data_IF_937356695767
#
_entry.id   IF_937356695767
#
_cell.length_a   1.000
_cell.length_b   1.000
_cell.length_c   1.000
_cell.angle_alpha   90.00
_cell.angle_beta   90.00
_cell.angle_gamma   90.00
#
_symmetry.space_group_name_H-M   'P 1'
#
loop_
_entity.id
_entity.type
_entity.pdbx_description
1 polymer ?
#
# COMPACT_ATOMS: atom_id res chain seq x y z
N UNK A 1 -0.19 20.03 25.08
CA UNK A 1 0.81 20.37 23.84
C UNK A 1 1.30 18.35 23.49
N UNK A 2 1.39 18.35 22.25
CA UNK A 2 2.15 17.19 21.68
C UNK A 2 0.88 15.99 21.28
N UNK A 3 0.39 15.58 19.84
CA UNK A 3 0.91 15.98 18.93
C UNK A 3 1.06 14.63 18.29
N UNK A 4 -0.15 14.48 17.77
CA UNK A 4 -0.47 12.99 17.09
C UNK A 4 0.75 13.32 15.72
N UNK A 5 1.54 12.27 15.40
CA UNK A 5 2.16 12.66 13.88
C UNK A 5 0.90 12.14 13.00
N UNK A 6 0.30 12.78 12.29
CA UNK A 6 -0.63 13.02 11.00
C UNK A 6 0.47 12.16 10.09
N UNK A 7 -0.04 11.21 9.81
CA UNK A 7 0.65 10.81 8.56
C UNK A 7 0.24 11.75 7.64
N UNK A 8 1.38 12.34 6.39
CA UNK A 8 1.47 13.26 6.00
C UNK A 8 1.20 12.82 4.28
N UNK A 9 -0.14 12.65 3.84
CA UNK A 9 -0.43 12.01 2.49
C UNK A 9 0.36 13.44 1.47
N UNK A 10 1.26 13.24 1.04
CA UNK A 10 2.04 13.81 -0.05
C UNK A 10 1.56 13.50 -1.68
N UNK A 11 0.91 14.49 -2.27
CA UNK A 11 0.35 14.10 -3.57
C UNK A 11 1.25 15.19 -4.47
N UNK A 12 2.24 14.25 -5.39
CA UNK A 12 3.43 14.72 -6.51
C UNK A 12 2.60 14.93 -7.97
N UNK A 13 2.50 15.72 -8.98
CA UNK A 13 1.99 15.98 -10.04
C UNK A 13 2.99 16.62 -10.58
N UNK A 14 2.81 15.65 -11.82
CA UNK A 14 4.03 15.92 -12.78
C UNK A 14 3.55 17.04 -14.16
N UNK A 15 2.83 18.21 -14.07
CA UNK A 15 1.91 19.09 -14.84
C UNK A 15 2.90 19.24 -16.36
N UNK A 16 2.01 19.07 -17.35
CA UNK A 16 2.94 19.72 -18.56
C UNK A 16 1.23 19.85 -19.90
N UNK A 17 1.59 21.20 -20.07
CA UNK A 17 0.34 21.77 -20.16
C UNK A 17 -1.00 21.70 -20.27
N UNK A 18 -1.27 21.84 -18.65
CA UNK A 18 -2.35 21.30 -17.72
C UNK A 18 -2.63 22.59 -16.57
N UNK A 19 -3.96 22.48 -16.56
CA UNK A 19 -3.92 23.58 -15.10
C UNK A 19 -4.13 22.87 -14.00
N UNK A 20 -3.90 23.34 -13.00
CA UNK A 20 -4.12 22.58 -11.25
C UNK A 20 -4.74 23.45 -10.42
N UNK A 21 -5.85 23.02 -9.78
CA UNK A 21 -6.30 23.90 -8.88
C UNK A 21 -6.92 23.39 -7.39
N UNK A 22 -6.24 23.97 -6.39
CA UNK A 22 -6.65 23.31 -5.74
C UNK A 22 -7.47 24.78 -4.63
N UNK A 23 -8.38 24.42 -3.40
CA UNK A 23 -9.31 24.83 -3.17
C UNK A 23 -9.41 24.76 -1.35
N UNK A 24 -8.86 25.97 -0.71
CA UNK A 24 -8.48 26.24 0.56
C UNK A 24 -9.96 26.84 1.19
N UNK A 25 -9.78 27.04 2.61
CA UNK A 25 -9.88 27.49 3.93
C UNK A 25 -9.64 29.11 3.33
N UNK A 26 -10.33 30.20 4.43
CA UNK A 26 -9.83 31.54 4.71
C UNK A 26 -9.13 31.51 5.56
N UNK A 27 -8.77 30.68 6.46
CA UNK A 27 -7.23 30.59 7.25
C UNK A 27 -6.29 29.96 6.90
N UNK A 28 -6.22 28.72 5.48
CA UNK A 28 -5.51 28.91 4.60
C UNK A 28 -4.95 26.89 5.32
N UNK A 29 -5.45 26.66 6.32
CA UNK A 29 -5.66 25.32 7.54
C UNK A 29 -5.96 24.17 6.87
N UNK A 30 -6.88 24.36 6.41
CA UNK A 30 -7.71 22.90 5.99
C UNK A 30 -7.98 22.66 4.44
N UNK A 31 -7.28 21.53 4.08
CA UNK A 31 -8.33 21.49 2.64
C UNK A 31 -9.73 20.98 2.64
N UNK A 32 -10.34 21.52 1.86
CA UNK A 32 -11.80 21.18 1.60
C UNK A 32 -11.44 20.00 0.72
N UNK A 33 -12.12 18.51 1.50
CA UNK A 33 -11.73 17.51 1.15
C UNK A 33 -11.53 16.79 -0.20
N UNK A 34 -10.85 15.54 -0.31
CA UNK A 34 -10.82 14.35 -1.53
C UNK A 34 -11.09 14.76 -3.16
N UNK A 35 -11.27 16.01 -3.27
CA UNK A 35 -11.34 16.48 -4.91
C UNK A 35 -10.42 18.26 -5.02
N UNK A 36 -9.34 17.59 -5.01
CA UNK A 36 -8.63 19.34 -5.05
C UNK A 36 -8.23 19.18 -6.62
N UNK A 37 -8.12 18.90 -6.98
CA UNK A 37 -7.18 18.07 -8.37
C UNK A 37 -7.88 18.08 -9.34
N UNK A 38 -7.87 19.13 -10.65
CA UNK A 38 -8.29 19.06 -11.92
C UNK A 38 -6.99 19.40 -12.37
N UNK A 39 -6.85 17.68 -13.85
CA UNK A 39 -5.34 18.09 -15.03
C UNK A 39 -6.02 17.55 -16.34
N UNK A 40 -5.73 18.22 -17.12
CA UNK A 40 -6.11 17.74 -18.41
C UNK A 40 -6.03 18.41 -19.53
N UNK A 41 -5.65 18.74 -20.73
CA UNK A 41 -6.44 19.19 -21.82
C UNK A 41 -7.60 19.50 -22.34
N UNK A 42 -8.28 19.93 -21.86
CA UNK A 42 -10.06 20.07 -21.71
C UNK A 42 -9.99 21.40 -22.34
N UNK A 43 -11.48 21.50 -22.92
CA UNK A 43 -12.00 22.74 -23.40
C UNK A 43 -12.48 23.59 -22.10
N UNK A 44 -12.46 24.76 -22.39
CA UNK A 44 -13.38 25.84 -21.16
C UNK A 44 -14.30 25.33 -20.77
N UNK A 45 -15.28 24.43 -21.73
CA UNK A 45 -16.82 24.01 -21.05
C UNK A 45 -16.56 22.87 -19.81
N UNK A 46 -15.79 22.51 -20.21
CA UNK A 46 -15.14 20.82 -19.06
C UNK A 46 -14.82 21.50 -18.06
N UNK A 47 -14.13 22.19 -17.79
CA UNK A 47 -13.10 22.83 -17.38
C UNK A 47 -14.29 23.33 -15.76
N UNK A 48 -14.94 24.48 -16.63
CA UNK A 48 -15.85 25.18 -16.21
C UNK A 48 -17.17 23.60 -15.04
N UNK A 49 -17.68 22.84 -16.25
CA UNK A 49 -18.51 21.89 -15.81
C UNK A 49 -17.66 21.33 -13.74
N UNK A 50 -16.39 20.75 -14.41
CA UNK A 50 -15.71 20.33 -13.39
C UNK A 50 -15.64 20.95 -12.41
N UNK A 51 -15.43 21.73 -12.30
CA UNK A 51 -15.19 23.46 -11.22
C UNK A 51 -16.74 23.64 -10.49
N UNK A 52 -17.29 23.52 -11.46
CA UNK A 52 -18.79 23.91 -10.49
C UNK A 52 -19.43 22.73 -10.21
N UNK A 53 -18.75 21.27 -10.19
CA UNK A 53 -19.31 20.11 -9.63
C UNK A 53 -18.63 19.55 -8.44
N UNK A 54 -17.87 20.24 -8.78
CA UNK A 54 -16.44 20.45 -6.90
C UNK A 54 -16.98 21.37 -5.85
N UNK A 55 -17.69 22.46 -6.34
CA UNK A 55 -18.16 23.36 -6.04
C UNK A 55 -19.93 23.57 -5.69
N UNK A 56 -20.38 22.67 -5.73
CA UNK A 56 -21.63 22.09 -5.52
C UNK A 56 -22.10 22.11 -4.01
N UNK A 57 -20.94 21.52 -3.66
CA UNK A 57 -20.44 20.83 -2.19
C UNK A 57 -20.17 22.36 -1.14
N UNK A 58 -19.96 23.23 -2.03
CA UNK A 58 -18.65 24.30 -1.31
C UNK A 58 -19.52 25.32 -1.18
N UNK A 59 -20.82 25.77 -1.84
CA UNK A 59 -22.03 26.63 -1.45
C UNK A 59 -22.46 26.88 -0.26
N UNK A 60 -21.98 25.69 0.49
CA UNK A 60 -22.16 25.86 2.02
C UNK A 60 -21.44 26.51 2.96
N UNK A 61 -19.98 26.94 2.25
CA UNK A 61 -18.77 27.37 2.87
C UNK A 61 -18.34 28.58 3.22
N UNK A 62 -19.46 29.75 2.96
CA UNK A 62 -19.61 30.82 2.50
C UNK A 62 -17.97 31.84 2.55
N UNK A 63 -18.20 33.05 3.07
CA UNK A 63 -17.27 33.51 2.19
C UNK A 63 -15.61 33.28 2.56
N UNK A 64 -15.53 32.56 2.85
CA UNK A 64 -13.88 32.22 3.59
C UNK A 64 -13.17 30.90 2.55
N UNK A 65 -13.69 31.22 1.04
CA UNK A 65 -12.61 30.21 -0.07
C UNK A 65 -11.31 30.67 -0.37
N UNK A 66 -10.16 29.95 -0.84
CA UNK A 66 -9.42 30.39 -1.55
C UNK A 66 -8.91 29.41 -2.36
N UNK A 67 -8.19 30.13 -3.56
CA UNK A 67 -7.73 28.81 -4.46
C UNK A 67 -6.46 29.32 -5.26
N UNK A 68 -5.70 28.00 -5.17
CA UNK A 68 -4.27 28.49 -5.81
C UNK A 68 -4.48 27.49 -7.15
N UNK A 69 -4.37 28.62 -8.30
CA UNK A 69 -4.21 27.82 -9.62
C UNK A 69 -2.76 27.86 -10.27
N UNK A 70 -2.55 26.76 -10.44
CA UNK A 70 -1.06 26.57 -10.93
C UNK A 70 -1.15 25.78 -12.82
N UNK A 71 -0.20 26.99 -13.81
CA UNK A 71 -0.75 26.86 -15.30
C UNK A 71 0.49 26.47 -15.41
N UNK A 72 0.57 25.49 -16.13
CA UNK A 72 2.19 25.11 -16.98
C UNK A 72 1.55 24.36 -18.66
N UNK A 73 2.77 25.65 -19.26
CA UNK A 73 2.84 25.95 -21.02
C UNK A 73 1.60 26.19 -21.00
N UNK A 74 0.73 26.54 -22.39
CA UNK A 74 -0.21 27.44 -23.13
C UNK A 74 -1.36 27.26 -23.02
N UNK A 75 -1.69 26.81 -21.52
CA UNK A 75 -3.25 26.11 -21.14
C UNK A 75 -4.09 27.77 -21.51
N UNK A 76 -4.90 28.19 -22.11
CA UNK A 76 -5.37 29.38 -22.46
C UNK A 76 -7.00 28.94 -21.90
N UNK A 77 -7.19 29.08 -20.84
CA UNK A 77 -8.31 28.66 -20.63
C UNK A 77 -8.90 30.08 -19.37
N UNK A 78 -10.23 30.65 -19.53
CA UNK A 78 -10.21 31.65 -18.12
C UNK A 78 -10.68 31.51 -17.13
N UNK A 79 -9.68 30.93 -16.46
CA UNK A 79 -10.10 29.98 -15.49
C UNK A 79 -10.54 31.77 -13.67
N UNK A 80 -10.06 32.72 -14.26
CA UNK A 80 -10.20 33.86 -13.46
C UNK A 80 -11.77 34.02 -13.49
N UNK A 81 -13.05 33.79 -14.58
CA UNK A 81 -14.04 34.13 -14.95
C UNK A 81 -14.95 33.06 -14.24
N UNK A 82 -14.68 31.65 -14.51
CA UNK A 82 -14.82 30.61 -13.66
C UNK A 82 -14.93 30.57 -12.09
N UNK A 83 -13.96 31.10 -11.66
CA UNK A 83 -13.69 30.93 -10.04
C UNK A 83 -14.20 32.45 -9.27
N UNK A 84 -14.68 33.43 -10.22
CA UNK A 84 -15.42 34.63 -9.54
C UNK A 84 -16.84 33.83 -9.78
N UNK A 85 -17.75 33.47 -10.66
CA UNK A 85 -18.99 32.77 -10.33
C UNK A 85 -18.76 32.08 -9.20
N UNK A 86 -18.00 30.93 -8.74
CA UNK A 86 -17.69 30.70 -7.73
C UNK A 86 -17.99 31.26 -6.26
N UNK A 87 -17.62 32.10 -6.59
CA UNK A 87 -17.16 32.75 -5.38
C UNK A 87 -16.22 33.02 -4.39
N UNK A 88 -15.34 32.88 -5.35
CA UNK A 88 -13.86 32.52 -4.57
C UNK A 88 -13.53 33.92 -4.44
N UNK A 89 -12.80 33.75 -2.50
CA UNK A 89 -12.45 35.62 -2.54
C UNK A 89 -11.08 35.73 -2.71
N UNK A 90 -10.29 34.77 -2.62
CA UNK A 90 -8.43 35.27 -3.46
C UNK A 90 -8.15 34.03 -3.99
N UNK A 91 -7.92 34.50 -5.09
CA UNK A 91 -6.93 33.60 -6.31
C UNK A 91 -5.40 33.72 -6.28
N UNK A 92 -4.84 32.85 -5.86
CA UNK A 92 -2.92 32.66 -6.38
C UNK A 92 -3.11 31.92 -7.36
N UNK A 93 -2.66 32.43 -8.18
CA UNK A 93 -1.85 32.37 -9.98
C UNK A 93 -0.71 32.16 -9.98
N UNK A 94 0.02 30.64 -10.17
CA UNK A 94 1.19 30.45 -10.34
C UNK A 94 1.45 30.22 -11.79
N UNK A 95 2.27 30.92 -12.85
CA UNK A 95 2.56 30.22 -14.63
C UNK A 95 3.78 29.72 -14.73
N UNK A 96 3.77 28.90 -15.49
CA UNK A 96 5.13 27.75 -15.53
C UNK A 96 5.19 27.72 -17.26
N UNK A 97 6.26 28.34 -18.25
CA UNK A 97 6.28 27.96 -19.59
C UNK A 97 6.87 26.41 -19.69
N UNK A 98 7.46 25.91 -18.31
CA UNK A 98 8.40 24.34 -18.00
C UNK A 98 7.53 23.62 -17.72
N UNK A 99 7.84 22.06 -17.89
CA UNK A 99 6.74 20.76 -16.81
C UNK A 99 7.55 21.09 -15.69
N UNK A 100 6.58 20.97 -14.89
CA UNK A 100 6.52 21.64 -13.31
C UNK A 100 5.68 20.41 -12.19
N UNK A 101 6.92 20.34 -11.16
CA UNK A 101 6.52 19.55 -10.14
C UNK A 101 5.64 20.10 -9.05
N UNK A 102 4.55 19.78 -8.59
CA UNK A 102 3.55 20.28 -7.93
C UNK A 102 3.48 19.42 -6.28
N UNK A 103 4.14 19.51 -5.16
CA UNK A 103 4.18 19.10 -4.56
C UNK A 103 3.06 19.27 -3.72
N UNK A 104 1.69 18.51 -3.47
CA UNK A 104 0.43 19.13 -2.47
C UNK A 104 0.41 18.20 -0.96
N UNK A 105 0.85 19.04 -0.23
CA UNK A 105 0.18 18.63 1.26
C UNK A 105 -0.63 18.53 1.90
N UNK A 106 -1.09 17.48 1.86
CA UNK A 106 -2.63 17.22 2.56
C UNK A 106 -2.81 18.14 3.70
N UNK A 107 -2.09 17.92 5.19
CA UNK A 107 -1.68 18.16 6.15
C UNK A 107 -2.01 19.35 6.71
N UNK A 108 -1.61 20.34 5.78
CA UNK A 108 -1.38 22.01 5.60
C UNK A 108 -2.00 22.37 4.75
N UNK A 109 -2.87 22.09 3.90
CA UNK A 109 -3.20 22.08 2.99
C UNK A 109 -2.01 22.97 1.86
N UNK A 110 -0.76 22.96 1.76
CA UNK A 110 0.59 23.77 1.84
C UNK A 110 0.60 23.58 -0.18
N UNK A 111 0.44 23.56 -1.12
CA UNK A 111 1.32 23.91 -2.21
C UNK A 111 2.66 24.05 -2.90
N UNK A 112 3.44 23.64 -2.99
CA UNK A 112 4.69 24.01 -3.01
C UNK A 112 5.17 23.26 -4.75
N UNK A 113 5.22 24.42 -5.45
CA UNK A 113 5.66 24.51 -7.01
C UNK A 113 7.36 24.60 -7.64
N UNK A 114 7.95 23.43 -7.65
CA UNK A 114 9.26 23.61 -7.79
C UNK A 114 9.57 23.53 -9.04
N UNK A 115 10.24 23.99 -9.74
CA UNK A 115 10.87 23.38 -11.46
C UNK A 115 11.07 22.37 -11.48
N UNK A 116 10.70 21.49 -12.60
CA UNK A 116 10.76 19.86 -12.62
C UNK A 116 12.65 19.79 -13.00
N UNK A 117 13.24 19.91 -11.27
CA UNK A 117 14.09 18.56 -11.26
C UNK A 117 14.56 17.58 -12.54
N UNK A 118 15.14 17.44 -13.46
CA UNK A 118 15.67 16.51 -13.89
C UNK A 118 15.75 15.28 -12.69
N UNK A 119 14.99 14.06 -12.39
CA UNK A 119 14.95 13.27 -11.55
C UNK A 119 16.47 12.98 -10.77
N UNK A 120 16.31 13.53 -9.87
CA UNK A 120 17.99 12.64 -9.05
C UNK A 120 18.33 11.50 -9.37
N UNK A 121 19.57 11.26 -9.20
CA UNK A 121 20.23 10.33 -9.62
C UNK A 121 19.98 8.94 -8.91
N UNK A 122 19.36 9.20 -8.05
CA UNK A 122 18.62 8.34 -6.89
C UNK A 122 17.35 7.15 -7.14
N UNK A 123 16.47 8.04 -8.24
CA UNK A 123 14.95 7.01 -8.30
C UNK A 123 15.36 6.36 -10.15
N UNK A 124 16.15 5.41 -10.24
CA UNK A 124 16.22 4.67 -10.71
C UNK A 124 14.96 4.04 -11.38
N UNK A 125 14.84 4.38 -12.82
CA UNK A 125 13.63 3.37 -13.70
C UNK A 125 13.41 1.90 -12.56
N UNK A 126 13.04 1.91 -11.61
CA UNK A 126 13.11 0.60 -11.33
C UNK A 126 12.18 0.01 -12.30
N UNK A 127 12.97 -1.26 -13.00
CA UNK A 127 11.83 -2.15 -13.68
C UNK A 127 10.99 -2.22 -13.62
N UNK A 128 9.74 -2.85 -13.94
CA UNK A 128 8.02 -3.15 -13.11
C UNK A 128 8.32 -4.65 -12.85
N UNK A 129 8.04 -4.53 -11.62
CA UNK A 129 8.45 -6.33 -10.91
C UNK A 129 7.19 -7.42 -11.72
N UNK A 130 8.43 -8.34 -12.26
CA UNK A 130 7.71 -9.35 -13.33
C UNK A 130 6.61 -10.25 -12.20
N UNK A 131 5.38 -10.18 -12.64
CA UNK A 131 4.43 -11.14 -11.83
C UNK A 131 4.34 -12.36 -12.88
N UNK A 132 4.14 -13.56 -11.62
CA UNK A 132 3.74 -14.73 -12.34
C UNK A 132 2.58 -15.33 -11.02
N UNK A 133 1.07 -15.12 -12.05
CA UNK A 133 0.45 -15.82 -11.47
C UNK A 133 -0.24 -17.15 -11.19
N UNK A 134 -0.70 -18.02 -9.90
CA UNK A 134 -0.88 -19.33 -10.10
C UNK A 134 -2.05 -19.26 -9.50
N UNK A 135 -2.95 -19.51 -9.81
CA UNK A 135 -4.34 -20.04 -9.66
C UNK A 135 -5.47 -20.77 -10.21
N UNK A 136 -5.83 -22.03 -10.27
CA UNK A 136 -6.82 -22.91 -10.90
C UNK A 136 -7.82 -22.30 -11.23
N UNK A 137 -8.58 -21.15 -11.10
CA UNK A 137 -9.76 -20.52 -11.35
C UNK A 137 -9.15 -19.56 -12.68
N UNK A 138 -10.03 -19.82 -13.44
CA UNK A 138 -9.62 -19.02 -15.10
C UNK A 138 -10.15 -17.77 -14.69
N UNK A 139 -10.96 -17.59 -13.70
CA UNK A 139 -12.28 -16.10 -13.02
C UNK A 139 -11.51 -15.28 -12.37
N UNK A 140 -10.32 -16.26 -11.52
CA UNK A 140 -9.82 -15.28 -10.13
C UNK A 140 -8.42 -14.66 -11.15
N UNK A 141 -7.83 -15.50 -12.11
CA UNK A 141 -6.83 -14.98 -12.87
C UNK A 141 -6.79 -13.64 -13.71
N UNK A 142 -8.10 -14.32 -14.47
CA UNK A 142 -8.09 -12.62 -15.19
C UNK A 142 -8.59 -11.40 -13.97
N UNK A 143 -9.59 -11.71 -12.79
CA UNK A 143 -9.88 -10.74 -11.88
C UNK A 143 -8.00 -10.27 -11.86
N UNK A 144 -7.19 -11.18 -11.17
CA UNK A 144 -6.26 -10.60 -11.13
C UNK A 144 -4.88 -9.94 -11.66
N UNK A 145 -5.07 -10.72 -13.29
CA UNK A 145 -4.17 -9.93 -14.38
C UNK A 145 -4.76 -8.28 -14.45
N UNK A 146 -5.82 -8.34 -14.29
CA UNK A 146 -6.60 -6.79 -14.72
C UNK A 146 -6.49 -6.13 -13.48
N UNK A 147 -6.34 -6.79 -12.31
CA UNK A 147 -5.73 -5.65 -10.97
C UNK A 147 -4.30 -5.15 -11.22
N UNK A 148 -3.62 -6.08 -11.77
CA UNK A 148 -2.25 -6.11 -11.27
C UNK A 148 -1.38 -5.35 -12.45
N UNK A 149 -2.05 -5.87 -13.64
CA UNK A 149 -1.49 -5.09 -14.72
C UNK A 149 -2.55 -3.50 -14.73
N UNK A 150 -3.08 -3.31 -13.93
CA UNK A 150 -3.36 -1.70 -13.87
C UNK A 150 -2.37 -0.84 -12.89
N UNK A 151 -1.14 -1.55 -12.57
CA UNK A 151 -0.27 -0.63 -11.43
C UNK A 151 0.64 -1.12 -12.70
N UNK A 152 1.41 0.12 -13.27
CA UNK A 152 2.57 0.57 -13.76
C UNK A 152 4.19 -0.18 -13.26
N UNK A 153 3.88 -0.42 -12.10
CA UNK A 153 5.62 -0.70 -11.39
C UNK A 153 4.88 -2.36 -11.82
N UNK A 154 3.93 -2.71 -11.86
CA UNK A 154 3.91 -4.25 -12.03
C UNK A 154 3.89 -4.87 -13.30
N UNK A 155 4.29 -6.13 -14.08
CA UNK A 155 4.30 -6.56 -14.97
C UNK A 155 4.11 -7.96 -14.71
N UNK A 156 2.75 -8.27 -15.69
CA UNK A 156 2.36 -10.06 -15.94
C UNK A 156 2.63 -10.67 -16.47
N UNK A 157 3.92 -11.53 -16.39
CA UNK A 157 4.76 -12.27 -17.26
C UNK A 157 3.53 -13.76 -17.56
N UNK A 158 2.99 -14.15 -16.57
CA UNK A 158 2.61 -15.31 -16.97
C UNK A 158 1.10 -16.00 -16.38
N UNK A 159 0.45 -16.58 -16.05
CA UNK A 159 -0.15 -17.13 -15.58
C UNK A 159 -0.16 -18.72 -15.73
N UNK A 160 -0.82 -19.53 -14.44
CA UNK A 160 -0.49 -21.08 -14.19
C UNK A 160 -1.44 -21.67 -13.76
N UNK A 161 -2.32 -22.40 -14.53
CA UNK A 161 -3.82 -23.19 -13.47
C UNK A 161 -3.05 -24.37 -12.98
N UNK A 162 -2.29 -25.15 -13.31
CA UNK A 162 -1.57 -25.84 -12.10
C UNK A 162 -0.54 -26.30 -12.11
N UNK A 163 0.28 -26.89 -10.69
CA UNK A 163 1.45 -26.90 -10.26
C UNK A 163 2.64 -27.03 -11.03
N UNK A 164 2.75 -28.17 -12.09
CA UNK A 164 3.15 -28.16 -13.23
C UNK A 164 3.58 -27.30 -14.12
N UNK A 165 2.92 -26.84 -14.48
CA UNK A 165 2.91 -25.66 -15.52
C UNK A 165 3.42 -24.64 -14.68
N UNK A 166 3.45 -24.07 -13.49
CA UNK A 166 3.80 -22.88 -12.69
C UNK A 166 5.54 -23.53 -12.64
N UNK A 167 5.68 -24.34 -12.19
CA UNK A 167 7.14 -24.69 -12.04
C UNK A 167 8.15 -24.55 -13.36
N UNK A 168 7.44 -24.90 -14.59
CA UNK A 168 8.11 -24.44 -15.86
C UNK A 168 8.34 -23.28 -16.19
N UNK A 169 7.20 -22.56 -15.73
CA UNK A 169 6.74 -20.62 -16.04
C UNK A 169 8.52 -20.05 -14.89
N UNK A 170 8.25 -20.77 -13.86
CA UNK A 170 8.92 -19.93 -13.02
C UNK A 170 10.95 -20.21 -13.10
N UNK A 171 11.00 -21.54 -13.57
CA UNK A 171 12.47 -21.98 -14.27
C UNK A 171 12.62 -20.96 -15.57
N UNK A 172 11.86 -21.35 -16.70
CA UNK A 172 11.54 -20.18 -17.95
C UNK A 172 11.72 -18.69 -17.57
N UNK A 173 10.70 -18.04 -16.98
CA UNK A 173 10.46 -16.64 -17.02
C UNK A 173 10.98 -15.85 -15.63
N UNK A 174 11.27 -16.34 -14.86
CA UNK A 174 12.10 -16.17 -13.97
C UNK A 174 11.47 -14.97 -13.31
N UNK A 175 10.18 -15.07 -12.57
CA UNK A 175 9.45 -13.79 -12.18
C UNK A 175 10.04 -13.63 -11.02
N UNK A 176 9.45 -11.82 -10.71
CA UNK A 176 10.18 -11.18 -9.81
C UNK A 176 9.05 -11.34 -8.52
N UNK A 177 7.84 -11.87 -8.39
CA UNK A 177 7.34 -12.11 -7.41
C UNK A 177 6.30 -13.06 -7.67
N UNK A 178 5.80 -13.74 -6.94
CA UNK A 178 4.25 -14.50 -7.84
C UNK A 178 3.31 -14.45 -6.90
N UNK A 179 1.92 -14.62 -7.17
CA UNK A 179 0.83 -14.24 -6.40
C UNK A 179 0.16 -15.91 -6.59
N UNK A 180 -0.15 -16.66 -5.56
CA UNK A 180 0.31 -17.87 -5.40
C UNK A 180 -1.44 -18.45 -4.68
N UNK A 181 -1.96 -19.10 -5.36
CA UNK A 181 -3.45 -20.15 -4.79
C UNK A 181 -2.85 -21.11 -3.36
N UNK A 182 -3.36 -21.02 -2.41
CA UNK A 182 -3.72 -22.33 -1.87
C UNK A 182 -4.36 -23.61 -2.45
N UNK A 183 -6.04 -23.60 -2.69
CA UNK A 183 -6.11 -24.17 -3.32
C UNK A 183 -5.97 -24.86 -4.73
N UNK A 184 -4.94 -25.58 -5.27
CA UNK A 184 -4.48 -25.87 -6.12
C UNK A 184 -4.74 -27.44 -6.74
N UNK A 185 -5.04 -27.66 -8.19
CA UNK A 185 -5.28 -29.62 -8.11
C UNK A 185 -4.18 -29.90 -7.90
N UNK A 186 -4.02 -31.57 -7.74
CA UNK A 186 -3.48 -32.40 -7.58
C UNK A 186 -2.76 -32.50 -6.64
N UNK A 187 -1.60 -31.02 -5.73
CA UNK A 187 -1.26 -30.86 -4.87
C UNK A 187 -1.54 -29.07 -4.21
N UNK A 188 -1.19 -29.44 -2.94
CA UNK A 188 -1.60 -28.19 -2.17
C UNK A 188 -0.73 -26.68 -2.31
N UNK A 189 -1.41 -25.66 -3.07
CA UNK A 189 -0.31 -24.44 -3.19
C UNK A 189 0.74 -24.64 -1.83
N UNK A 190 0.52 -24.23 -1.02
CA UNK A 190 1.65 -24.86 0.18
C UNK A 190 3.46 -25.40 -0.09
N UNK A 191 2.66 -26.77 -0.47
CA UNK A 191 3.06 -27.32 -1.17
C UNK A 191 4.16 -27.36 -2.18
N UNK A 192 3.73 -26.36 -2.92
CA UNK A 192 4.25 -25.73 -4.07
C UNK A 192 5.50 -24.71 -3.85
N UNK A 193 4.45 -24.08 -2.85
CA UNK A 193 5.69 -23.17 -2.20
C UNK A 193 7.08 -23.38 -1.73
N UNK A 194 6.72 -24.62 -0.68
CA UNK A 194 8.02 -25.42 -0.05
C UNK A 194 9.15 -25.62 -1.21
N UNK A 195 8.23 -26.02 -2.53
CA UNK A 195 9.52 -27.01 -3.41
C UNK A 195 10.00 -25.94 -4.07
N UNK A 196 9.47 -24.53 -4.43
CA UNK A 196 10.27 -23.89 -5.38
C UNK A 196 11.20 -22.52 -4.32
N UNK A 197 10.86 -22.59 -3.15
CA UNK A 197 11.35 -21.68 -2.34
C UNK A 197 12.84 -22.26 -1.43
N UNK A 198 13.06 -23.12 -2.24
CA UNK A 198 14.20 -24.14 -1.76
C UNK A 198 15.29 -23.86 -2.87
N UNK A 199 14.51 -23.68 -4.21
CA UNK A 199 15.82 -23.41 -5.07
C UNK A 199 15.99 -22.13 -5.53
N UNK A 200 14.72 -21.31 -5.14
CA UNK A 200 14.53 -19.99 -6.54
C UNK A 200 14.60 -18.98 -5.68
N UNK A 201 13.83 -18.91 -4.40
CA UNK A 201 13.01 -17.76 -2.96
C UNK A 201 12.75 -16.92 -3.50
N UNK A 202 12.00 -17.04 -4.72
CA UNK A 202 11.05 -15.91 -5.11
C UNK A 202 9.81 -15.09 -3.88
N UNK A 203 9.72 -14.03 -3.60
CA UNK A 203 8.91 -13.53 -3.02
C UNK A 203 7.37 -14.09 -3.63
N UNK A 204 6.77 -14.27 -2.52
CA UNK A 204 5.10 -15.31 -2.87
C UNK A 204 4.11 -14.51 -2.15
N UNK A 205 3.15 -14.09 -2.92
CA UNK A 205 2.08 -13.71 -1.61
C UNK A 205 0.71 -14.50 -1.56
N UNK A 206 0.20 -15.06 -0.79
CA UNK A 206 -0.72 -15.75 -0.74
C UNK A 206 -2.37 -15.49 -1.12
N UNK A 207 -2.65 -15.64 -1.86
CA UNK A 207 -4.27 -15.64 -2.68
C UNK A 207 -4.96 -16.48 -2.35
N UNK A 208 -5.82 -16.37 -1.23
CA UNK A 208 -6.94 -17.67 -0.54
C UNK A 208 -8.19 -17.52 -0.16
N UNK A 209 -9.31 -17.90 -0.32
CA UNK A 209 -10.54 -17.18 0.00
C UNK A 209 -11.53 -16.94 1.23
N UNK A 210 -10.83 -16.82 2.27
CA UNK A 210 -10.92 -16.55 3.78
C UNK A 210 -11.67 -17.84 4.34
N UNK A 211 -11.34 -19.28 4.62
CA UNK A 211 -11.62 -20.41 5.41
C UNK A 211 -11.32 -20.45 6.78
N UNK A 212 -11.70 -20.48 7.72
CA UNK A 212 -11.61 -21.52 9.02
C UNK A 212 -10.15 -22.46 8.81
N UNK A 213 -10.43 -23.54 7.85
CA UNK A 213 -10.28 -24.73 6.94
C UNK A 213 -9.08 -24.20 6.32
N UNK A 214 -8.69 -23.57 5.86
CA UNK A 214 -7.05 -22.39 5.33
C UNK A 214 -6.25 -21.73 6.66
N UNK A 215 -6.60 -21.75 7.96
CA UNK A 215 -5.76 -21.25 8.66
C UNK A 215 -4.37 -21.70 9.33
N UNK A 216 -4.58 -23.42 9.28
CA UNK A 216 -3.24 -24.47 9.55
C UNK A 216 -2.28 -23.85 8.25
N UNK A 217 -2.71 -24.31 7.19
CA UNK A 217 -2.03 -23.45 5.91
C UNK A 217 -1.69 -22.30 5.38
N UNK A 218 -1.86 -21.44 5.89
CA UNK A 218 -1.96 -19.67 6.39
C UNK A 218 -0.16 -20.16 7.18
N UNK A 219 -0.56 -20.53 7.86
CA UNK A 219 0.65 -20.58 8.82
C UNK A 219 1.58 -21.02 8.65
N UNK A 220 1.57 -22.41 8.07
CA UNK A 220 2.43 -23.19 7.08
C UNK A 220 3.08 -22.56 5.97
N UNK A 221 2.35 -21.54 5.29
CA UNK A 221 2.78 -20.76 4.10
C UNK A 221 3.62 -19.35 4.30
N UNK A 222 3.49 -19.24 5.56
CA UNK A 222 4.24 -18.08 6.13
C UNK A 222 5.83 -18.36 6.45
N UNK A 223 5.58 -19.86 7.26
CA UNK A 223 6.81 -20.56 7.65
C UNK A 223 7.84 -21.18 6.43
N UNK A 224 6.88 -21.10 5.32
CA UNK A 224 7.81 -21.74 4.13
C UNK A 224 8.08 -20.74 3.55
N UNK A 225 7.75 -19.65 3.83
CA UNK A 225 8.69 -17.91 3.17
C UNK A 225 7.48 -17.29 2.60
N UNK A 226 6.31 -17.46 2.64
CA UNK A 226 5.43 -16.08 1.83
C UNK A 226 5.60 -15.37 2.49
N UNK A 227 5.78 -13.96 1.87
CA UNK A 227 5.97 -12.66 2.38
C UNK A 227 4.62 -12.11 2.70
N UNK A 228 3.27 -12.70 2.34
CA UNK A 228 1.96 -11.92 2.82
C UNK A 228 1.11 -12.61 2.52
N UNK A 229 -0.34 -12.43 2.68
CA UNK A 229 -1.59 -13.07 2.66
C UNK A 229 -2.49 -12.44 1.91
N UNK A 230 -3.76 -12.32 1.31
CA UNK A 230 -4.50 -11.85 0.56
C UNK A 230 -5.65 -12.66 0.59
N UNK A 231 -6.82 -11.89 1.01
CA UNK A 231 -7.87 -12.50 0.58
C UNK A 231 -8.41 -12.60 -0.59
N UNK A 232 -8.69 -13.95 -1.78
CA UNK A 232 -9.61 -14.00 -2.86
C UNK A 232 -10.55 -12.62 -3.17
N UNK A 233 -10.02 -11.95 -4.06
CA UNK A 233 -11.04 -10.35 -4.86
C UNK A 233 -12.24 -11.05 -5.38
N UNK A 234 -13.63 -10.74 -5.19
CA UNK A 234 -15.07 -10.73 -6.20
C UNK A 234 -14.42 -9.57 -7.01
N UNK A 235 -15.13 -10.25 -8.24
CA UNK A 235 -15.44 -8.88 -8.90
C UNK A 235 -16.00 -7.69 -9.06
N UNK A 236 -16.75 -7.73 -7.98
CA UNK A 236 -17.43 -6.13 -7.11
C UNK A 236 -16.61 -5.94 -6.24
N UNK A 237 -15.54 -6.68 -5.68
CA UNK A 237 -14.41 -5.77 -4.46
C UNK A 237 -13.39 -5.47 -5.59
N UNK A 238 -13.30 -5.29 -6.84
CA UNK A 238 -11.87 -4.75 -7.02
C UNK A 238 -11.84 -3.63 -7.21
N UNK A 239 -12.47 -2.58 -7.06
CA UNK A 239 -12.35 -1.17 -7.20
C UNK A 239 -11.87 -1.06 -5.51
N UNK A 240 -12.31 -1.69 -4.45
CA UNK A 240 -12.00 -1.61 -3.41
C UNK A 240 -10.55 -2.72 -2.40
N UNK A 241 -10.39 -3.52 -2.87
CA UNK A 241 -9.14 -4.63 -2.61
C UNK A 241 -8.39 -4.41 -3.93
N UNK A 242 -8.73 -4.40 -4.84
CA UNK A 242 -7.44 -3.95 -6.10
C UNK A 242 -6.29 -2.91 -6.41
N UNK A 243 -6.33 -1.73 -5.62
CA UNK A 243 -5.63 -0.74 -5.32
C UNK A 243 -4.66 -1.93 -3.53
N UNK A 244 -5.18 -2.32 -2.78
CA UNK A 244 -4.53 -3.38 -1.70
C UNK A 244 -4.12 -4.42 -2.30
N UNK A 245 -4.09 -5.51 -3.20
CA UNK A 245 -3.79 -6.42 -4.23
C UNK A 245 -2.37 -6.02 -4.23
N UNK A 246 -2.84 -4.84 -5.65
CA UNK A 246 -1.53 -4.16 -6.22
C UNK A 246 -0.36 -3.78 -4.97
N UNK A 247 -0.85 -3.12 -4.59
CA UNK A 247 0.45 -2.63 -3.20
C UNK A 247 1.27 -3.55 -2.67
N UNK A 248 0.16 -4.57 -2.40
CA UNK A 248 0.80 -5.95 -1.42
C UNK A 248 1.95 -6.50 -2.55
N UNK A 249 1.33 -7.05 -3.60
CA UNK A 249 1.95 -7.56 -4.60
C UNK A 249 3.67 -6.85 -5.19
N UNK A 250 3.30 -5.54 -4.90
CA UNK A 250 4.06 -4.43 -5.80
C UNK A 250 5.39 -4.25 -4.51
N UNK A 251 5.10 -4.40 -3.50
CA UNK A 251 6.20 -4.36 -2.24
C UNK A 251 6.50 -6.08 -1.52
N UNK A 252 5.58 -6.75 -2.23
CA UNK A 252 6.57 -7.62 -2.18
C UNK A 252 7.48 -8.25 -3.11
N UNK A 253 7.19 -7.53 -4.60
CA UNK A 253 7.94 -7.87 -5.66
C UNK A 253 9.89 -7.07 -5.23
N UNK A 254 9.68 -5.74 -4.42
CA UNK A 254 11.07 -4.99 -4.02
C UNK A 254 11.12 -5.68 -2.49
N UNK A 255 10.68 -6.97 -2.04
CA UNK A 255 11.33 -7.35 -0.66
C UNK A 255 12.39 -8.26 -1.01
N UNK A 256 13.48 -7.87 -0.63
CA UNK A 256 14.43 -9.03 -0.67
C UNK A 256 14.16 -10.68 0.41
N UNK A 257 13.74 -11.51 -0.10
CA UNK A 257 13.35 -12.74 0.71
C UNK A 257 14.46 -12.93 1.41
N UNK A 258 14.90 -12.85 2.89
CA UNK A 258 15.57 -13.09 3.29
C UNK A 258 14.96 -14.85 3.81
N UNK A 259 15.43 -15.86 3.48
CA UNK A 259 15.24 -17.14 3.88
C UNK A 259 16.44 -17.26 5.16
N UNK A 260 15.58 -17.20 6.28
CA UNK A 260 16.81 -17.33 7.25
C UNK A 260 17.11 -16.20 8.33
N UNK A 261 16.71 -16.45 9.31
CA UNK A 261 17.21 -15.57 10.67
C UNK A 261 18.66 -14.36 10.35
N UNK A 262 18.45 -13.46 10.01
CA UNK A 262 19.71 -12.56 10.26
C UNK A 262 21.00 -13.37 10.56
N UNK A 263 21.89 -13.65 10.11
CA UNK A 263 23.32 -14.27 11.58
C UNK A 263 23.56 -12.60 10.99
N UNK A 264 24.08 -12.18 12.54
CA UNK A 264 24.56 -11.17 12.88
C UNK A 264 24.17 -9.81 14.04
N UNK A 265 22.61 -9.95 14.05
CA UNK A 265 22.59 -8.70 15.21
C UNK A 265 22.62 -9.65 16.67
N UNK A 266 23.33 -8.22 17.54
CA UNK A 266 23.32 -8.54 18.67
C UNK A 266 22.57 -9.14 19.62
N UNK A 267 21.94 -10.45 20.27
CA UNK A 267 20.72 -10.52 21.18
C UNK A 267 20.74 -9.62 21.92
N UNK A 268 19.31 -8.83 22.21
CA UNK A 268 18.63 -7.76 23.32
C UNK A 268 18.80 -8.76 24.34
N UNK A 269 19.95 -8.58 25.30
CA UNK A 269 20.02 -9.56 26.68
C UNK A 269 18.70 -8.94 27.93
N UNK A 270 18.51 -8.14 27.64
CA UNK A 270 17.67 -7.11 28.96
C UNK A 270 16.80 -5.74 27.79
N UNK A 271 15.71 -5.67 28.46
CA UNK A 271 15.01 -4.58 27.84
C UNK A 271 13.73 -4.14 29.16
N UNK A 272 13.66 -2.31 29.52
CA UNK A 272 12.91 -1.92 29.96
C UNK A 272 11.21 -1.99 29.90
N UNK A 273 10.98 -2.73 31.52
CA UNK A 273 9.18 -3.54 31.40
C UNK A 273 8.39 -2.06 31.62
N UNK A 274 9.15 -1.40 32.12
CA UNK A 274 8.33 -0.38 32.67
C UNK A 274 7.72 0.95 31.04
N UNK A 275 7.69 0.78 29.93
CA UNK A 275 7.22 1.23 28.88
C UNK A 275 6.47 0.24 28.14
N UNK A 276 5.57 1.24 27.00
CA UNK A 276 5.02 0.26 25.83
C UNK A 276 5.94 -0.13 24.94
N UNK A 277 5.82 -0.82 24.07
CA UNK A 277 6.45 -1.75 22.97
C UNK A 277 5.30 -1.46 21.77
N UNK A 278 5.18 -0.40 20.80
CA UNK A 278 4.11 -0.51 19.70
C UNK A 278 5.10 -1.05 18.51
N UNK A 279 4.30 -1.65 17.66
CA UNK A 279 5.05 -2.23 16.45
C UNK A 279 3.61 -1.77 15.28
N UNK A 280 4.05 -1.37 14.37
CA UNK A 280 2.77 -1.43 12.96
C UNK A 280 3.95 -1.90 11.82
N UNK A 281 3.33 -2.97 11.31
CA UNK A 281 3.45 -3.44 9.97
C UNK A 281 2.83 -3.77 8.80
N UNK A 282 2.94 -4.07 7.88
CA UNK A 282 1.96 -3.94 6.35
C UNK A 282 2.82 -5.44 5.48
N UNK A 283 2.98 -5.19 4.16
CA UNK A 283 3.54 -6.37 3.56
C UNK A 283 5.06 -6.65 4.21
N UNK A 284 5.26 -8.26 3.87
CA UNK A 284 6.49 -8.49 4.70
C UNK A 284 6.48 -8.35 6.35
N UNK A 285 5.40 -7.67 6.62
CA UNK A 285 5.63 -7.33 8.02
C UNK A 285 5.56 -8.58 9.13
N UNK A 286 4.71 -9.83 8.41
CA UNK A 286 4.60 -11.32 9.37
C UNK A 286 5.88 -11.98 9.84
N UNK A 287 7.05 -11.82 8.69
CA UNK A 287 8.25 -12.33 8.93
C UNK A 287 9.33 -11.34 9.57
N UNK A 288 9.08 -10.34 9.16
CA UNK A 288 10.09 -8.94 10.16
C UNK A 288 9.91 -9.02 11.40
N UNK A 289 8.59 -8.93 11.88
CA UNK A 289 7.74 -9.50 12.82
C UNK A 289 8.16 -10.58 13.93
N UNK A 290 8.35 -11.62 13.19
CA UNK A 290 8.70 -13.19 13.49
C UNK A 290 10.13 -12.95 13.58
N UNK A 291 10.80 -12.01 12.62
CA UNK A 291 12.54 -12.12 13.31
C UNK A 291 12.70 -11.76 14.39
N UNK A 292 12.17 -10.15 14.64
CA UNK A 292 12.00 -9.28 15.59
C UNK A 292 11.88 -10.18 17.00
N UNK A 293 10.69 -10.91 16.82
CA UNK A 293 9.95 -11.38 18.41
C UNK A 293 11.21 -12.75 18.77
N UNK A 294 11.67 -13.57 17.50
CA UNK A 294 12.52 -14.17 17.72
C UNK A 294 14.01 -14.17 18.64
N UNK A 295 14.13 -12.66 18.77
CA UNK A 295 15.62 -12.10 19.36
C UNK A 295 15.00 -10.96 20.39
N UNK A 296 13.94 -11.32 20.93
CA UNK A 296 13.40 -10.72 22.26
C UNK A 296 13.90 -11.50 23.51
N UNK A 297 14.16 -11.09 24.80
CA UNK A 297 14.60 -11.33 25.59
C UNK A 297 13.06 -12.10 26.42
N UNK A 298 13.25 -12.80 27.10
CA UNK A 298 12.06 -13.50 27.80
C UNK A 298 11.34 -12.59 28.85
N UNK A 299 12.17 -11.15 28.85
CA UNK A 299 11.57 -10.03 29.56
C UNK A 299 11.41 -8.81 29.03
N UNK A 300 10.20 -8.61 28.61
CA UNK A 300 9.80 -7.64 27.76
C UNK A 300 8.80 -6.56 28.22
N UNK A 301 8.75 -5.17 27.46
CA UNK A 301 7.73 -4.65 27.87
C UNK A 301 6.02 -5.43 27.48
N UNK A 302 4.80 -4.91 28.16
CA UNK A 302 4.06 -4.81 27.57
C UNK A 302 3.97 -4.11 26.13
N UNK A 303 3.52 -5.00 24.81
CA UNK A 303 3.78 -4.49 23.69
C UNK A 303 2.37 -5.75 22.93
N UNK A 304 1.89 -4.41 21.67
CA UNK A 304 1.00 -4.46 20.90
C UNK A 304 1.73 -4.02 19.47
N UNK A 305 0.96 -5.08 18.87
CA UNK A 305 1.38 -5.19 17.12
C UNK A 305 0.59 -4.82 16.27
N UNK A 306 0.94 -4.13 15.71
CA UNK A 306 -0.71 -3.31 15.15
C UNK A 306 0.12 -4.37 13.09
N UNK A 307 -0.71 -5.29 12.78
CA UNK A 307 -0.28 -5.80 11.18
C UNK A 307 -1.45 -5.90 10.32
N UNK A 308 -1.04 -5.22 9.23
CA UNK A 308 -2.43 -5.08 8.64
C UNK A 308 -2.90 -6.36 7.50
N UNK A 309 -3.31 -7.33 8.32
CA UNK A 309 -3.95 -8.87 8.25
C UNK A 309 -5.14 -9.08 8.19
N UNK A 310 -6.00 -9.41 7.10
CA UNK A 310 -7.64 -10.27 7.87
C UNK A 310 -7.73 -10.50 9.09
N UNK A 311 -8.91 -10.34 9.56
CA UNK A 311 -9.19 -11.23 10.85
C UNK A 311 -9.20 -12.60 11.02
N UNK A 312 -9.27 -13.11 9.87
CA UNK A 312 -9.72 -14.74 10.13
C UNK A 312 -7.82 -15.10 10.26
N UNK A 313 -7.02 -14.26 10.05
CA UNK A 313 -5.45 -14.77 10.01
C UNK A 313 -4.60 -13.84 11.49
N UNK A 314 -4.98 -13.01 11.79
CA UNK A 314 -4.94 -12.30 13.31
C UNK A 314 -4.77 -13.15 14.03
N UNK A 315 -5.18 -14.39 14.41
CA UNK A 315 -5.06 -15.44 15.58
C UNK A 315 -3.90 -16.72 14.83
N UNK A 316 -4.00 -16.76 13.36
CA UNK A 316 -3.43 -17.96 13.33
C UNK A 316 -1.73 -16.95 13.32
N UNK A 317 -1.77 -15.66 12.99
CA UNK A 317 -0.41 -15.22 13.30
C UNK A 317 0.61 -15.36 14.95
N UNK A 318 -0.51 -14.80 15.83
CA UNK A 318 -0.27 -14.86 16.14
C UNK A 318 -0.37 -16.29 17.65
N UNK A 319 -0.58 -16.94 17.03
CA UNK A 319 -0.07 -18.78 17.38
C UNK A 319 1.04 -18.92 16.70
N UNK A 320 1.06 -18.70 15.21
CA UNK A 320 2.95 -18.95 15.50
C UNK A 320 3.91 -18.39 16.33
N UNK A 321 3.44 -17.03 16.33
CA UNK A 321 4.63 -16.17 17.17
C UNK A 321 4.58 -17.02 18.70
N UNK A 322 3.87 -17.66 19.48
CA UNK A 322 3.57 -17.78 20.51
C UNK A 322 4.01 -19.06 20.82
N UNK A 323 4.17 -20.19 19.75
CA UNK A 323 4.95 -21.03 19.58
C UNK A 323 6.56 -20.97 19.27
N UNK A 324 7.25 -19.69 19.09
CA UNK A 324 8.54 -19.47 18.88
C UNK A 324 9.18 -18.96 19.91
N UNK A 325 8.14 -18.28 20.51
CA UNK A 325 8.63 -16.62 21.42
C UNK A 325 8.38 -17.19 23.49
N UNK A 326 9.39 -16.81 24.18
CA UNK A 326 9.32 -17.01 25.64
C UNK A 326 8.49 -16.66 26.24
N UNK A 327 7.61 -15.92 25.67
CA UNK A 327 6.80 -14.83 26.42
C UNK A 327 5.45 -15.31 25.46
N UNK A 328 3.82 -14.92 26.20
CA UNK A 328 2.76 -14.99 25.67
C UNK A 328 2.50 -14.06 24.36
N UNK A 329 1.78 -14.89 23.21
CA UNK A 329 1.74 -13.87 22.31
C UNK A 329 0.25 -14.10 21.83
N UNK A 330 -0.95 -13.26 21.42
CA UNK A 330 -2.20 -14.27 21.32
C UNK A 330 -2.80 -12.63 20.50
N UNK A 331 -3.98 -13.06 19.88
CA UNK A 331 -4.38 -11.78 19.21
C UNK A 331 -5.54 -11.03 20.35
N UNK A 332 -5.22 -9.87 19.94
CA UNK A 332 -6.16 -8.48 20.97
C UNK A 332 -7.47 -9.06 21.09
N UNK A 333 -8.29 -8.62 22.11
CA UNK A 333 -9.49 -9.32 22.14
C UNK A 333 -9.99 -7.63 22.95
N UNK A 334 -11.18 -7.00 23.34
CA UNK A 334 -11.73 -5.95 23.26
C UNK A 334 -12.08 -6.27 25.34
N UNK A 335 -10.66 -5.00 26.04
CA UNK A 335 -11.09 -5.29 27.37
C UNK A 335 -9.53 -5.85 27.75
N UNK A 336 -8.59 -6.02 26.90
CA UNK A 336 -7.52 -6.62 27.26
C UNK A 336 -6.57 -5.43 27.99
N UNK A 337 -5.62 -5.94 29.24
CA UNK A 337 -4.78 -5.04 29.35
C UNK A 337 -3.09 -5.47 28.95
N UNK A 338 -2.56 -4.36 28.49
CA UNK A 338 -1.24 -4.35 27.98
C UNK A 338 -0.42 -4.47 29.54
N UNK A 339 0.19 -6.19 29.42
CA UNK A 339 0.93 -6.68 31.09
C UNK A 339 2.13 -6.74 30.16
N UNK A 340 3.25 -6.63 31.12
CA UNK A 340 4.57 -7.12 30.98
C UNK A 340 4.92 -8.82 30.39
N UNK A 341 5.79 -9.06 29.67
CA UNK A 341 5.72 -10.46 28.87
C UNK A 341 4.57 -10.59 28.19
N UNK A 342 3.69 -10.45 27.72
CA UNK A 342 2.43 -10.20 26.89
C UNK A 342 2.90 -9.30 25.38
N UNK A 343 2.30 -9.77 24.26
CA UNK A 343 2.05 -9.53 23.07
C UNK A 343 0.23 -9.42 22.96
N UNK A 344 -0.16 -8.43 22.09
CA UNK A 344 -0.91 -8.90 21.65
C UNK A 344 -0.89 -8.05 20.45
N UNK A 345 -1.55 -8.99 19.42
CA UNK A 345 -1.68 -8.82 18.13
C UNK A 345 -3.25 -8.23 17.37
#
# INVERSE_FOLDING_TARGET
>A
MSSSALKSEVVSLNLKDEIFVVFRDSKGNNPLSKYSIYSGKMSERELSEGLKALVGDVSQIGKGIEAAVIRVGDAHVNVKSILNELKVFRVKEIYRQEPTQVIYRETFGKVQVEKERAPSPVAQKSKASRVLIIDDSKTIRNILTRILSSDPELEVIGEAERPSQAMDMIESLKPDVITLDIGLPEMNGVELLKLYMRRFRIPTVMISALSREESPLVLESLEAGAVDYIQKPSFQEIPQLGPVIAEKVRNAGRAKVQVGVPHGSRLVTEMRTDQLLAIGASTGGTEAIKALMMRLPKNIPPTAIVQHIPPVFSAAFAHSLNAICPFEVREAKHGDRLEPNLVLI
#
